data_IF_235051904952
#
_entry.id   IF_235051904952
#
_cell.length_a   1.000
_cell.length_b   1.000
_cell.length_c   1.000
_cell.angle_alpha   90.00
_cell.angle_beta   90.00
_cell.angle_gamma   90.00
#
_symmetry.space_group_name_H-M   'P 1'
#
loop_
_entity.id
_entity.type
_entity.pdbx_description
1 polymer ?
#
# COMPACT_ATOMS: atom_id res chain seq x y z
N UNK A 1 11.36 1.81 -28.76
CA UNK A 1 10.57 0.96 -27.58
C UNK A 1 10.95 1.65 -26.09
N UNK A 2 10.07 1.69 -25.32
CA UNK A 2 11.02 2.38 -23.85
C UNK A 2 11.58 0.37 -23.71
N UNK A 3 12.55 0.34 -22.79
CA UNK A 3 13.56 -0.70 -22.50
C UNK A 3 13.63 -0.44 -21.03
N UNK A 4 13.73 -1.79 -20.21
CA UNK A 4 13.94 -1.35 -18.63
C UNK A 4 15.34 -1.43 -18.42
N UNK A 5 15.23 -0.65 -17.85
CA UNK A 5 16.80 -0.52 -17.17
C UNK A 5 17.15 -0.98 -15.76
N UNK A 6 18.44 -1.85 -15.97
CA UNK A 6 18.90 -2.64 -14.58
C UNK A 6 19.80 -2.21 -14.16
N UNK A 7 19.84 -1.73 -13.05
CA UNK A 7 20.89 -1.59 -12.05
C UNK A 7 21.84 -2.53 -11.72
N UNK A 8 22.94 -2.51 -11.54
CA UNK A 8 23.80 -3.77 -11.11
C UNK A 8 24.84 -3.31 -10.07
N UNK A 9 24.53 -3.22 -8.69
CA UNK A 9 24.94 -3.43 -7.52
C UNK A 9 26.11 -3.60 -6.85
N UNK A 10 27.38 -3.67 -7.21
CA UNK A 10 28.15 -4.57 -6.32
C UNK A 10 29.67 -3.78 -5.81
N UNK A 11 30.46 -4.45 -5.52
CA UNK A 11 31.80 -3.79 -5.47
C UNK A 11 32.22 -4.72 -7.08
N UNK A 12 33.25 -4.14 -7.80
CA UNK A 12 33.78 -4.26 -8.98
C UNK A 12 35.27 -5.12 -9.14
N UNK A 13 36.37 -4.42 -8.01
CA UNK A 13 37.29 -5.50 -8.25
C UNK A 13 37.36 -7.17 -8.15
N UNK A 14 36.62 -7.50 -7.12
CA UNK A 14 36.39 -9.00 -7.33
C UNK A 14 35.59 -10.05 -7.73
N UNK A 15 34.51 -9.06 -8.50
CA UNK A 15 33.03 -9.70 -8.89
C UNK A 15 32.76 -9.24 -10.28
N UNK A 16 34.19 -8.90 -11.25
CA UNK A 16 34.28 -8.56 -12.78
C UNK A 16 33.62 -9.11 -13.41
N UNK A 17 34.24 -10.94 -13.18
CA UNK A 17 33.37 -11.56 -14.01
C UNK A 17 32.01 -12.31 -13.86
N UNK A 18 31.68 -12.01 -13.09
CA UNK A 18 29.99 -12.36 -12.50
C UNK A 18 29.34 -11.01 -13.18
N UNK A 19 29.61 -9.47 -13.27
CA UNK A 19 29.21 -8.09 -13.64
C UNK A 19 29.34 -8.55 -15.08
N UNK A 20 30.05 -9.02 -15.77
CA UNK A 20 30.04 -9.26 -17.24
C UNK A 20 28.90 -9.92 -17.60
N UNK A 21 29.30 -11.21 -17.02
CA UNK A 21 27.99 -12.20 -17.36
C UNK A 21 26.38 -11.75 -16.71
N UNK A 22 26.70 -10.90 -15.83
CA UNK A 22 25.25 -10.64 -15.47
C UNK A 22 24.77 -9.50 -16.62
N UNK A 23 25.59 -8.49 -17.45
CA UNK A 23 25.42 -7.32 -18.32
C UNK A 23 25.31 -8.32 -19.52
N UNK A 24 25.46 -9.16 -20.06
CA UNK A 24 25.29 -10.35 -21.43
C UNK A 24 24.17 -10.86 -20.83
N UNK A 25 23.56 -11.59 -19.41
CA UNK A 25 22.28 -12.05 -19.31
C UNK A 25 21.29 -11.09 -19.55
N UNK A 26 21.47 -9.83 -18.53
CA UNK A 26 20.54 -8.43 -19.03
C UNK A 26 20.39 -8.42 -20.54
N UNK A 27 21.18 -7.97 -21.13
CA UNK A 27 21.45 -7.71 -22.54
C UNK A 27 20.21 -8.81 -23.23
N UNK A 28 20.52 -10.14 -22.87
CA UNK A 28 19.84 -11.26 -23.77
C UNK A 28 18.56 -11.19 -23.68
N UNK A 29 17.51 -10.51 -22.83
CA UNK A 29 16.77 -10.45 -22.53
C UNK A 29 15.88 -9.13 -23.32
N UNK A 30 16.77 -8.21 -23.88
CA UNK A 30 16.43 -6.88 -24.57
C UNK A 30 16.54 -6.07 -23.49
N UNK A 31 16.75 -6.03 -22.38
CA UNK A 31 17.04 -4.77 -21.18
C UNK A 31 18.21 -4.38 -21.23
N UNK A 32 18.52 -3.07 -20.87
CA UNK A 32 19.99 -2.38 -21.05
C UNK A 32 20.29 -2.29 -18.67
N UNK A 33 21.38 -2.90 -19.31
CA UNK A 33 22.21 -3.06 -18.25
C UNK A 33 22.78 -1.96 -17.60
N UNK A 34 22.44 -1.56 -16.57
CA UNK A 34 23.47 -0.26 -16.07
C UNK A 34 24.62 -0.77 -15.04
N UNK A 35 26.17 -0.46 -15.67
CA UNK A 35 26.83 -0.41 -14.71
C UNK A 35 27.99 0.67 -14.55
N UNK A 36 28.75 0.68 -13.19
CA UNK A 36 29.17 2.23 -13.05
C UNK A 36 30.74 2.17 -13.79
N UNK A 37 31.19 0.78 -14.35
CA UNK A 37 32.55 0.88 -14.51
C UNK A 37 32.43 1.26 -16.58
N UNK A 38 31.28 0.67 -17.07
CA UNK A 38 31.01 0.34 -18.72
C UNK A 38 30.93 1.80 -19.26
N UNK A 39 30.61 2.72 -18.55
CA UNK A 39 30.75 4.14 -19.09
C UNK A 39 29.09 4.49 -19.07
N UNK A 40 27.47 3.92 -18.37
CA UNK A 40 26.79 3.78 -18.79
C UNK A 40 25.86 4.88 -17.81
N UNK A 41 26.34 5.45 -16.92
CA UNK A 41 26.44 6.37 -15.99
C UNK A 41 26.81 7.64 -16.70
N UNK A 42 25.96 8.97 -16.90
CA UNK A 42 26.50 10.48 -17.10
C UNK A 42 26.70 10.55 -15.49
N UNK A 43 28.73 10.83 -15.86
CA UNK A 43 29.24 11.54 -14.53
C UNK A 43 29.69 13.19 -14.88
N UNK A 44 28.30 13.90 -14.50
CA UNK A 44 28.06 15.25 -14.73
C UNK A 44 29.51 15.70 -14.12
N UNK A 45 30.29 17.03 -14.84
CA UNK A 45 31.60 17.36 -13.98
C UNK A 45 31.32 17.81 -12.70
N UNK A 46 30.24 18.32 -12.73
CA UNK A 46 29.94 19.14 -11.26
C UNK A 46 29.74 18.66 -10.13
N UNK A 47 29.23 16.65 -10.44
CA UNK A 47 28.83 16.03 -9.57
C UNK A 47 30.15 15.09 -9.63
N UNK A 48 29.76 14.68 -8.08
CA UNK A 48 30.78 13.39 -7.66
C UNK A 48 30.20 12.53 -8.15
N UNK A 49 31.33 11.40 -8.57
CA UNK A 49 30.76 10.14 -8.99
C UNK A 49 29.97 9.34 -8.17
N UNK A 50 30.04 9.18 -6.74
CA UNK A 50 29.02 8.55 -6.43
C UNK A 50 27.75 9.31 -5.94
N UNK A 51 27.61 10.54 -6.64
CA UNK A 51 26.07 11.07 -6.84
C UNK A 51 25.57 10.53 -8.15
N UNK A 52 26.55 10.66 -9.25
CA UNK A 52 25.80 10.42 -10.12
C UNK A 52 25.68 9.11 -10.25
N UNK A 53 26.29 8.04 -9.53
CA UNK A 53 25.60 6.57 -9.56
C UNK A 53 24.25 6.44 -8.78
N UNK A 54 23.98 7.24 -7.46
CA UNK A 54 23.07 7.14 -6.92
C UNK A 54 21.64 7.87 -7.65
N UNK A 55 22.00 9.44 -8.56
CA UNK A 55 21.13 9.56 -9.38
C UNK A 55 20.77 8.56 -10.24
N UNK A 56 21.34 7.62 -11.25
CA UNK A 56 20.91 7.15 -11.75
C UNK A 56 20.75 5.61 -11.35
N UNK A 57 20.62 5.11 -10.14
CA UNK A 57 19.54 4.58 -9.78
C UNK A 57 18.34 4.58 -9.56
N UNK A 58 17.92 5.87 -10.04
CA UNK A 58 16.34 6.77 -9.68
C UNK A 58 16.11 6.36 -10.90
N UNK A 59 17.07 6.16 -12.08
CA UNK A 59 16.43 5.88 -13.35
C UNK A 59 16.09 4.89 -13.85
N UNK A 60 16.30 3.77 -12.86
CA UNK A 60 15.87 2.33 -13.48
C UNK A 60 14.80 1.45 -12.85
N UNK A 61 14.26 0.43 -13.81
CA UNK A 61 13.30 -0.31 -13.23
C UNK A 61 13.34 -1.06 -12.38
N UNK A 62 14.93 -1.82 -12.01
CA UNK A 62 15.43 -3.28 -11.18
C UNK A 62 16.47 -2.82 -11.12
N UNK A 63 16.76 -3.11 -10.15
CA UNK A 63 17.80 -3.63 -9.76
C UNK A 63 18.50 -4.92 -8.99
N UNK A 64 19.60 -5.15 -9.27
CA UNK A 64 20.19 -5.96 -8.71
C UNK A 64 21.58 -6.12 -7.69
N UNK A 65 21.43 -6.11 -6.68
CA UNK A 65 22.50 -6.23 -5.44
C UNK A 65 23.18 -7.69 -5.43
N UNK A 66 25.00 -7.15 -5.70
CA UNK A 66 25.83 -8.59 -5.23
C UNK A 66 26.73 -7.84 -4.38
N UNK A 67 26.24 -8.71 -3.02
CA UNK A 67 27.06 -8.97 -1.78
C UNK A 67 28.11 -9.95 -1.74
N UNK A 68 29.66 -9.26 -2.01
CA UNK A 68 30.51 -10.22 -2.12
C UNK A 68 31.67 -9.66 -0.61
N UNK A 69 32.94 -9.99 -1.02
CA UNK A 69 33.98 -9.83 0.68
C UNK A 69 34.37 -8.59 0.87
N UNK A 70 34.21 -7.91 -0.08
CA UNK A 70 34.51 -6.49 0.10
C UNK A 70 33.85 -5.61 0.48
N UNK A 71 34.85 -4.64 1.12
CA UNK A 71 33.59 -3.37 1.74
C UNK A 71 32.79 -2.69 0.31
N UNK A 72 33.81 -2.22 -0.05
CA UNK A 72 34.20 -1.01 -1.40
C UNK A 72 34.46 -0.03 -1.67
N UNK A 73 34.16 1.05 -2.24
CA UNK A 73 34.49 2.27 -1.77
C UNK A 73 33.72 3.14 -0.68
N UNK A 74 33.94 3.99 0.20
CA UNK A 74 33.59 4.89 1.05
C UNK A 74 32.51 6.01 0.85
N UNK A 75 31.16 5.81 0.84
CA UNK A 75 30.49 7.05 0.53
C UNK A 75 31.17 8.25 1.23
N UNK A 76 31.14 9.09 0.43
CA UNK A 76 31.44 10.42 0.62
C UNK A 76 30.72 11.25 1.60
N UNK A 77 28.93 11.23 1.87
CA UNK A 77 28.43 12.05 2.72
C UNK A 77 28.59 11.47 3.90
N UNK A 78 28.38 10.15 3.88
CA UNK A 78 28.60 9.14 5.32
C UNK A 78 29.56 8.10 5.41
N UNK A 79 30.83 8.34 5.59
CA UNK A 79 32.02 7.32 5.71
C UNK A 79 31.65 5.88 6.24
N UNK A 80 30.89 5.62 7.10
CA UNK A 80 30.22 4.82 7.39
C UNK A 80 29.67 3.57 6.82
N UNK A 81 29.15 4.34 5.54
CA UNK A 81 29.01 2.98 4.67
C UNK A 81 29.11 3.71 3.50
N UNK A 82 29.15 2.20 3.16
CA UNK A 82 29.97 1.85 1.16
C UNK A 82 29.14 2.84 -0.07
N UNK A 83 29.37 3.00 -0.82
CA UNK A 83 28.85 3.33 -2.17
C UNK A 83 27.68 2.30 -2.53
N UNK A 84 27.85 1.35 -2.28
CA UNK A 84 26.68 0.02 -2.38
C UNK A 84 25.94 -0.12 -1.70
N UNK A 85 26.12 0.61 -0.16
CA UNK A 85 24.90 0.64 1.08
C UNK A 85 24.16 1.93 0.27
N UNK A 86 24.86 2.89 -0.08
CA UNK A 86 24.40 4.66 -0.93
C UNK A 86 23.46 4.15 -1.67
N UNK A 87 24.20 3.27 -2.70
CA UNK A 87 23.00 2.80 -3.98
C UNK A 87 21.82 1.67 -3.48
N UNK A 88 21.92 1.23 -3.00
CA UNK A 88 20.62 -0.31 -2.54
C UNK A 88 19.68 0.95 -1.73
N UNK A 89 20.03 1.58 -0.45
CA UNK A 89 18.83 2.65 -0.14
C UNK A 89 18.57 3.64 -0.79
N UNK A 90 19.34 4.25 -1.85
CA UNK A 90 18.26 5.14 -2.77
C UNK A 90 17.13 4.02 -3.96
N UNK A 91 17.88 2.81 -4.11
CA UNK A 91 16.66 1.96 -4.90
C UNK A 91 15.50 1.85 -3.56
N UNK A 92 15.86 1.19 -2.38
CA UNK A 92 14.58 1.48 -1.80
C UNK A 92 13.74 2.27 -1.46
N UNK A 93 14.38 3.67 -1.34
CA UNK A 93 13.65 4.82 -1.03
C UNK A 93 12.34 4.96 -2.40
N UNK A 94 13.02 4.77 -3.68
CA UNK A 94 12.28 4.69 -5.06
C UNK A 94 11.60 3.83 -5.48
N UNK A 95 11.43 2.57 -3.69
CA UNK A 95 9.79 1.97 -4.25
C UNK A 95 10.76 0.70 -5.69
N UNK A 96 12.15 0.30 -5.71
CA UNK A 96 12.69 -0.34 -7.19
C UNK A 96 12.81 -1.50 -6.84
N UNK A 97 11.99 -2.53 -6.86
CA UNK A 97 12.07 -4.21 -7.16
C UNK A 97 13.69 -4.29 -6.59
N UNK A 98 13.92 -5.22 -5.98
CA UNK A 98 15.56 -5.43 -6.14
C UNK A 98 15.47 -6.89 -5.59
N UNK A 99 16.50 -7.01 -6.50
CA UNK A 99 17.02 -8.90 -6.36
C UNK A 99 18.65 -8.71 -5.73
N UNK A 100 18.32 -9.08 -4.65
CA UNK A 100 19.74 -9.10 -3.53
C UNK A 100 20.43 -10.88 -3.70
N UNK A 101 21.88 -10.65 -4.05
CA UNK A 101 22.09 -11.87 -3.70
C UNK A 101 23.54 -12.04 -3.08
N UNK A 102 23.62 -12.81 -2.35
CA UNK A 102 25.69 -12.47 -1.30
C UNK A 102 26.10 -14.03 -1.99
N UNK A 103 27.37 -13.51 -2.04
CA UNK A 103 28.80 -14.73 -2.30
C UNK A 103 28.68 -16.09 -0.95
N UNK A 104 28.41 -17.32 -1.20
CA UNK A 104 27.94 -18.31 -0.69
C UNK A 104 28.96 -18.54 0.31
N UNK A 105 30.16 -18.21 0.41
CA UNK A 105 31.41 -17.88 1.71
C UNK A 105 31.09 -16.92 1.80
N UNK A 106 30.86 -15.87 2.08
CA UNK A 106 30.43 -15.04 2.62
C UNK A 106 29.26 -14.87 3.68
N UNK A 107 28.60 -15.34 2.99
CA UNK A 107 26.92 -16.05 3.55
C UNK A 107 27.04 -17.14 4.95
N UNK A 108 28.04 -18.40 4.48
CA UNK A 108 29.10 -19.13 5.84
C UNK A 108 29.10 -17.86 6.44
N UNK A 109 30.28 -16.94 6.69
CA UNK A 109 30.86 -16.31 7.47
C UNK A 109 30.45 -15.52 8.12
N UNK A 110 29.17 -14.71 7.82
CA UNK A 110 27.73 -14.13 8.48
C UNK A 110 27.24 -15.52 9.54
N UNK A 111 26.61 -16.41 9.14
CA UNK A 111 26.43 -17.25 9.58
C UNK A 111 27.03 -17.19 11.03
N UNK A 112 28.38 -17.36 10.99
CA UNK A 112 29.55 -18.05 12.33
C UNK A 112 29.55 -16.15 12.78
N UNK A 113 29.26 -15.46 12.60
CA UNK A 113 29.39 -14.10 13.07
C UNK A 113 27.77 -13.94 13.96
N UNK A 114 26.24 -14.37 13.20
CA UNK A 114 25.40 -14.64 14.11
C UNK A 114 25.19 -15.10 14.95
N UNK A 115 26.02 -16.57 15.15
CA UNK A 115 25.66 -17.61 16.00
C UNK A 115 26.71 -16.66 17.18
N UNK A 116 27.89 -15.81 17.21
CA UNK A 116 28.71 -15.76 18.15
C UNK A 116 28.56 -14.01 18.47
N UNK A 117 27.21 -13.33 17.91
CA UNK A 117 27.06 -11.96 17.87
C UNK A 117 27.18 -10.99 19.23
N UNK A 118 26.70 -11.62 20.27
CA UNK A 118 26.75 -11.45 21.71
C UNK A 118 28.13 -11.68 22.23
N UNK A 119 29.11 -12.18 21.85
CA UNK A 119 30.31 -12.58 22.66
C UNK A 119 31.44 -11.41 22.14
N UNK A 120 32.34 -10.95 22.90
CA UNK A 120 32.97 -10.16 23.01
C UNK A 120 34.35 -10.66 21.79
N UNK A 121 34.40 -11.54 21.63
CA UNK A 121 35.25 -11.97 20.82
C UNK A 121 35.03 -12.19 19.46
N UNK A 122 33.84 -11.58 18.87
CA UNK A 122 33.25 -11.57 17.89
C UNK A 122 34.35 -10.77 16.71
N UNK A 123 34.65 -9.94 17.15
CA UNK A 123 35.24 -9.37 16.12
C UNK A 123 36.91 -9.30 16.30
N UNK A 124 37.72 -10.09 17.16
CA UNK A 124 38.69 -11.22 16.93
C UNK A 124 38.48 -12.18 15.85
N UNK A 125 37.06 -12.52 15.48
CA UNK A 125 36.97 -14.16 14.56
C UNK A 125 37.75 -13.16 12.96
N UNK A 126 38.67 -13.63 12.69
CA UNK A 126 39.20 -13.89 11.23
C UNK A 126 38.31 -14.86 10.55
N UNK A 127 37.79 -13.84 9.31
CA UNK A 127 36.67 -14.43 8.43
C UNK A 127 37.53 -14.18 7.16
N UNK A 128 38.09 -15.53 6.81
CA UNK A 128 38.33 -15.80 5.43
C UNK A 128 37.81 -15.40 4.26
N UNK A 129 36.70 -15.29 4.12
CA UNK A 129 35.33 -14.74 3.15
C UNK A 129 35.95 -13.63 3.09
N UNK A 130 36.31 -12.42 3.83
CA UNK A 130 36.37 -11.31 4.00
C UNK A 130 37.89 -10.66 3.54
N UNK A 131 37.56 -9.85 2.95
CA UNK A 131 39.09 -9.30 2.57
C UNK A 131 40.05 -8.23 3.28
N UNK A 132 39.24 -7.27 3.70
CA UNK A 132 39.79 -6.43 4.75
C UNK A 132 38.53 -6.92 6.27
N UNK A 133 39.82 -7.91 7.35
CA UNK A 133 38.90 -7.62 8.47
C UNK A 133 38.42 -6.72 8.98
N UNK A 134 38.90 -5.39 8.87
CA UNK A 134 38.56 -4.10 9.31
C UNK A 134 37.23 -3.93 9.46
N UNK A 135 36.09 -4.24 8.29
CA UNK A 135 34.84 -3.89 8.13
C UNK A 135 34.08 -5.43 7.25
N UNK A 136 34.62 -6.40 8.29
CA UNK A 136 33.63 -7.59 8.17
C UNK A 136 32.32 -7.23 8.94
N UNK A 137 32.21 -6.71 9.78
CA UNK A 137 31.45 -6.48 10.61
C UNK A 137 30.12 -5.05 10.02
N UNK A 138 30.77 -4.48 9.27
CA UNK A 138 29.74 -3.73 8.51
C UNK A 138 29.32 -4.63 7.44
N UNK A 139 29.82 -4.96 6.72
CA UNK A 139 29.67 -6.00 5.46
C UNK A 139 28.33 -7.15 6.00
N UNK A 140 28.46 -7.41 7.23
CA UNK A 140 27.56 -8.64 7.88
C UNK A 140 26.32 -7.50 8.28
N UNK A 141 26.35 -6.52 8.88
CA UNK A 141 25.47 -5.76 9.39
C UNK A 141 24.75 -4.97 7.93
N UNK A 142 25.50 -4.43 6.80
CA UNK A 142 24.74 -4.83 5.69
C UNK A 142 24.19 -6.18 5.20
N UNK A 143 24.35 -7.12 5.64
CA UNK A 143 23.67 -8.38 5.10
C UNK A 143 22.39 -8.08 6.06
N UNK A 144 22.23 -8.04 7.38
CA UNK A 144 21.57 -8.18 8.29
C UNK A 144 20.43 -7.09 8.00
N UNK A 145 20.55 -5.67 7.11
CA UNK A 145 19.76 -4.75 7.21
C UNK A 145 18.75 -4.87 5.58
N UNK A 146 19.47 -5.69 5.38
CA UNK A 146 19.08 -5.70 3.42
C UNK A 146 18.13 -6.93 4.05
N UNK A 147 18.31 -7.97 4.57
CA UNK A 147 17.05 -9.54 5.21
C UNK A 147 16.01 -8.95 5.95
N UNK A 148 16.38 -7.96 6.72
CA UNK A 148 15.53 -7.65 7.76
C UNK A 148 14.60 -6.74 7.37
N UNK A 149 14.80 -6.16 6.00
CA UNK A 149 13.57 -5.24 5.69
C UNK A 149 12.22 -5.18 5.79
N UNK A 150 11.19 -4.64 5.64
CA UNK A 150 10.10 -5.10 5.42
C UNK A 150 9.52 -5.40 3.66
N UNK A 151 9.82 -4.63 3.09
CA UNK A 151 9.63 -5.29 1.48
C UNK A 151 11.32 -5.27 0.96
N UNK A 152 11.57 -5.92 -0.27
CA UNK A 152 12.52 -6.26 -1.15
C UNK A 152 13.83 -6.44 -0.15
N UNK A 153 13.57 -7.48 0.90
CA UNK A 153 14.24 -7.95 2.05
C UNK A 153 14.60 -10.13 0.98
N UNK A 154 14.00 -10.31 0.55
CA UNK A 154 14.52 -11.44 -0.40
C UNK A 154 16.27 -11.70 -0.18
N UNK A 155 17.12 -12.53 0.14
CA UNK A 155 18.22 -12.90 -0.10
C UNK A 155 18.68 -13.80 -0.54
N UNK A 156 19.65 -14.50 -2.01
CA UNK A 156 19.95 -15.20 -2.13
C UNK A 156 21.31 -15.59 -1.85
N UNK A 157 21.81 -16.68 -1.64
CA UNK A 157 23.08 -17.15 -1.85
C UNK A 157 23.65 -18.12 -2.99
N UNK A 158 24.82 -17.17 -3.49
CA UNK A 158 24.78 -17.75 -5.06
C UNK A 158 26.73 -18.47 -4.80
N UNK A 159 27.05 -19.53 -5.58
CA UNK A 159 28.56 -19.74 -5.56
C UNK A 159 29.12 -19.74 -6.77
N UNK A 160 28.59 -19.62 -8.06
CA UNK A 160 28.79 -19.50 -9.45
C UNK A 160 27.46 -18.25 -10.24
N UNK A 161 27.99 -18.22 -11.37
CA UNK A 161 27.04 -17.37 -12.16
C UNK A 161 25.54 -18.26 -12.74
N UNK A 162 25.89 -19.25 -13.08
CA UNK A 162 24.59 -20.25 -13.14
C UNK A 162 24.02 -20.51 -12.44
N UNK A 163 24.02 -19.87 -10.67
CA UNK A 163 23.06 -19.85 -9.70
C UNK A 163 22.76 -18.59 -9.57
N UNK A 164 23.25 -17.51 -9.82
CA UNK A 164 22.58 -16.13 -10.31
C UNK A 164 21.42 -16.05 -11.59
N UNK A 165 22.21 -16.26 -12.70
CA UNK A 165 21.42 -16.89 -13.57
C UNK A 165 19.85 -17.78 -13.44
N UNK A 166 19.79 -18.95 -13.10
CA UNK A 166 18.91 -19.43 -12.94
C UNK A 166 18.01 -18.76 -11.56
N UNK A 167 18.63 -18.04 -11.02
CA UNK A 167 17.51 -17.22 -9.91
C UNK A 167 16.77 -16.62 -10.61
N UNK A 168 17.71 -15.33 -11.09
CA UNK A 168 16.83 -14.74 -11.83
C UNK A 168 15.71 -14.90 -13.02
N UNK A 169 15.96 -15.81 -13.46
CA UNK A 169 15.07 -16.17 -14.81
C UNK A 169 14.17 -16.67 -13.94
N UNK A 170 14.08 -17.52 -12.94
CA UNK A 170 12.63 -18.25 -11.97
C UNK A 170 11.80 -16.26 -11.54
N UNK A 171 12.66 -15.33 -11.00
CA UNK A 171 12.28 -14.56 -10.69
C UNK A 171 11.13 -13.42 -11.67
N UNK A 172 12.18 -13.56 -12.56
CA UNK A 172 11.45 -12.58 -13.94
C UNK A 172 10.44 -13.21 -14.33
N UNK A 173 10.78 -14.70 -14.53
CA UNK A 173 9.29 -15.37 -14.96
C UNK A 173 7.91 -15.23 -14.07
N UNK A 174 8.33 -15.55 -12.50
CA UNK A 174 7.42 -14.66 -11.60
C UNK A 174 6.72 -13.68 -12.22
N UNK A 175 7.40 -12.37 -11.75
CA UNK A 175 7.23 -11.08 -12.51
C UNK A 175 6.38 -10.67 -13.56
N UNK A 176 6.95 -11.03 -14.77
CA UNK A 176 5.88 -11.21 -15.76
C UNK A 176 4.60 -12.34 -15.68
N UNK A 177 4.40 -13.37 -15.12
CA UNK A 177 3.68 -13.84 -14.85
C UNK A 177 2.62 -13.24 -13.74
N UNK A 178 2.95 -12.54 -12.72
CA UNK A 178 2.07 -11.52 -12.64
C UNK A 178 1.78 -10.55 -13.05
N UNK A 179 2.13 -9.87 -13.36
CA UNK A 179 1.73 -8.98 -14.64
C UNK A 179 1.17 -9.40 -15.49
N UNK A 180 1.08 -10.49 -15.98
CA UNK A 180 -0.60 -10.66 -16.87
C UNK A 180 -1.60 -11.43 -16.02
N UNK A 181 -1.18 -11.87 -14.78
CA UNK A 181 -2.63 -11.95 -14.01
C UNK A 181 -2.73 -10.95 -13.72
N UNK A 182 -2.49 -9.94 -12.94
CA UNK A 182 -2.94 -8.77 -12.83
C UNK A 182 -3.21 -8.12 -14.06
N UNK A 183 -2.98 -7.71 -15.07
CA UNK A 183 -3.99 -7.26 -16.49
C UNK A 183 -4.92 -7.66 -16.73
N UNK A 184 -5.22 -9.12 -16.30
CA UNK A 184 -6.37 -10.23 -16.98
C UNK A 184 -7.50 -9.52 -15.62
N UNK A 185 -7.37 -9.57 -14.12
CA UNK A 185 -8.19 -8.84 -13.42
C UNK A 185 -8.38 -7.28 -12.97
N UNK A 186 -7.61 -6.59 -13.84
CA UNK A 186 -7.71 -5.21 -14.07
C UNK A 186 -9.01 -5.37 -14.94
N UNK A 187 -8.68 -5.59 -16.50
CA UNK A 187 -9.47 -6.06 -17.20
C UNK A 187 -11.10 -6.57 -16.87
N UNK A 188 -10.84 -7.69 -16.01
CA UNK A 188 -12.47 -7.82 -15.61
C UNK A 188 -13.07 -6.87 -14.66
N UNK A 189 -12.23 -6.16 -14.21
CA UNK A 189 -12.67 -4.81 -12.86
C UNK A 189 -13.27 -3.75 -14.13
N UNK A 190 -13.10 -3.28 -14.70
CA UNK A 190 -13.03 -2.41 -15.80
C UNK A 190 -14.24 -2.68 -16.57
N UNK A 191 -14.04 -3.80 -16.82
CA UNK A 191 -15.37 -4.25 -16.95
C UNK A 191 -16.41 -4.44 -16.66
N UNK A 192 -16.57 -4.52 -15.62
CA UNK A 192 -17.17 -4.99 -14.45
C UNK A 192 -17.66 -3.68 -13.98
N UNK A 193 -17.04 -2.66 -13.75
CA UNK A 193 -17.45 -1.25 -13.96
C UNK A 193 -18.05 -0.38 -15.06
N UNK A 194 -17.74 -0.69 -15.93
CA UNK A 194 -18.95 -0.63 -16.90
C UNK A 194 -19.94 -0.81 -16.75
N UNK A 195 -20.23 -2.01 -16.45
CA UNK A 195 -21.56 -2.91 -16.59
C UNK A 195 -22.64 -2.15 -15.32
N UNK A 196 -21.95 -1.34 -13.95
CA UNK A 196 -22.63 -1.05 -12.99
C UNK A 196 -22.73 0.56 -13.41
N UNK A 197 -21.90 1.21 -14.57
CA UNK A 197 -22.36 2.14 -14.88
C UNK A 197 -23.40 2.17 -14.98
N UNK A 198 -23.68 1.56 -16.42
CA UNK A 198 -24.49 0.93 -17.63
C UNK A 198 -25.91 0.81 -16.55
N UNK A 199 -25.59 -0.24 -15.74
CA UNK A 199 -27.17 -0.13 -14.66
C UNK A 199 -27.50 0.61 -14.16
N UNK A 200 -26.77 1.82 -13.32
CA UNK A 200 -26.73 3.00 -12.32
C UNK A 200 -27.39 3.92 -13.84
N UNK A 201 -27.05 3.83 -14.97
CA UNK A 201 -27.98 4.81 -15.86
C UNK A 201 -29.41 4.11 -16.04
N UNK A 202 -29.25 3.57 -16.26
CA UNK A 202 -30.34 2.39 -16.57
C UNK A 202 -31.73 3.01 -15.57
N UNK A 203 -31.36 2.57 -14.07
CA UNK A 203 -32.12 2.96 -12.43
C UNK A 203 -32.06 4.21 -12.69
N UNK A 204 -31.78 5.30 -13.46
CA UNK A 204 -31.82 6.68 -13.21
C UNK A 204 -32.70 7.15 -14.28
N UNK A 205 -33.11 6.18 -15.23
CA UNK A 205 -34.29 6.20 -16.37
C UNK A 205 -35.46 5.68 -15.84
N UNK A 206 -35.31 4.79 -15.29
CA UNK A 206 -36.65 4.25 -14.76
C UNK A 206 -36.87 5.14 -13.74
N UNK A 207 -36.24 5.26 -12.99
CA UNK A 207 -36.59 6.30 -11.48
C UNK A 207 -37.41 7.92 -12.34
N UNK A 208 -36.57 8.07 -13.59
CA UNK A 208 -37.39 9.48 -14.03
C UNK A 208 -38.56 8.79 -14.63
N UNK A 209 -38.55 8.00 -15.27
CA UNK A 209 -39.91 7.39 -15.74
C UNK A 209 -41.24 7.09 -14.49
N UNK A 210 -40.50 6.39 -13.77
CA UNK A 210 -41.66 6.08 -12.60
C UNK A 210 -41.55 7.13 -12.04
N UNK A 211 -41.17 9.09 -11.45
CA UNK A 211 -41.73 9.98 -11.29
C UNK A 211 -42.46 11.01 -12.12
N UNK A 212 -42.08 10.29 -13.88
CA UNK A 212 -43.20 11.18 -14.34
C UNK A 212 -44.58 10.54 -14.70
N UNK A 213 -44.41 9.22 -15.08
CA UNK A 213 -46.01 8.54 -14.18
C UNK A 213 -46.71 8.91 -13.16
N UNK A 214 -46.00 8.79 -11.78
CA UNK A 214 -46.85 9.08 -10.56
C UNK A 214 -47.39 10.76 -10.92
N UNK A 215 -46.79 11.49 -11.42
CA UNK A 215 -46.60 13.05 -11.35
C UNK A 215 -48.10 13.11 -12.41
N UNK A 216 -48.35 12.08 -13.52
CA UNK A 216 -49.05 12.33 -14.38
C UNK A 216 -50.48 11.47 -14.02
N UNK A 217 -50.32 10.81 -13.22
CA UNK A 217 -51.74 10.53 -12.36
C UNK A 217 -52.35 10.87 -11.48
N UNK A 218 -51.47 11.64 -10.95
CA UNK A 218 -51.84 12.18 -9.20
C UNK A 218 -52.47 12.98 -9.26
N UNK A 219 -54.00 13.42 -9.06
CA UNK A 219 -54.69 14.27 -9.09
C UNK A 219 -54.36 15.77 -8.93
N UNK A 220 -53.29 16.23 -7.63
CA UNK A 220 -52.57 16.54 -6.74
C UNK A 220 -51.02 16.96 -7.15
N UNK A 221 -50.46 17.49 -8.06
CA UNK A 221 -49.29 17.33 -8.64
C UNK A 221 -47.92 17.75 -7.84
N UNK A 222 -48.64 19.43 -6.48
CA UNK A 222 -47.51 19.82 -5.46
C UNK A 222 -47.47 18.97 -4.51
N UNK A 223 -48.52 17.78 -4.42
CA UNK A 223 -48.03 17.00 -2.91
C UNK A 223 -47.48 15.50 -3.71
N UNK A 224 -48.19 15.71 -4.75
CA UNK A 224 -46.55 14.01 -5.32
C UNK A 224 -45.39 14.82 -5.51
N UNK A 225 -45.02 15.89 -6.01
CA UNK A 225 -43.44 16.26 -5.25
C UNK A 225 -42.89 16.33 -4.12
N UNK A 226 -43.80 16.61 -3.10
CA UNK A 226 -43.55 16.80 -1.94
C UNK A 226 -42.94 15.33 -1.24
N UNK A 227 -44.02 14.33 -1.88
CA UNK A 227 -44.35 12.97 -1.72
C UNK A 227 -42.62 12.12 -2.20
N UNK A 228 -42.62 12.82 -3.37
CA UNK A 228 -41.59 11.96 -4.31
C UNK A 228 -39.95 12.60 -3.42
N UNK A 229 -39.76 14.13 -3.17
CA UNK A 229 -38.59 14.69 -2.19
C UNK A 229 -38.69 13.94 -0.93
N UNK A 230 -39.56 13.68 -0.14
CA UNK A 230 -40.03 12.66 0.76
C UNK A 230 -39.26 11.45 0.88
N UNK A 231 -39.53 10.61 -0.13
CA UNK A 231 -39.17 9.26 -0.51
C UNK A 231 -37.44 9.83 -1.11
N UNK A 232 -36.60 10.39 -1.80
CA UNK A 232 -35.38 10.65 -1.93
C UNK A 232 -34.46 11.13 -0.79
N UNK A 233 -35.24 12.00 0.04
CA UNK A 233 -34.07 11.82 1.69
C UNK A 233 -34.32 10.98 2.09
N UNK A 234 -35.30 10.03 2.41
CA UNK A 234 -35.03 9.25 2.83
C UNK A 234 -34.28 8.16 2.66
N UNK A 235 -34.49 7.87 1.18
CA UNK A 235 -33.23 7.41 0.63
C UNK A 235 -31.50 7.10 0.81
N UNK A 236 -31.56 8.93 0.75
CA UNK A 236 -30.00 9.48 0.83
C UNK A 236 -29.64 9.31 2.53
N UNK A 237 -30.91 9.06 3.26
CA UNK A 237 -30.52 9.03 4.78
C UNK A 237 -30.16 7.90 4.83
N UNK A 238 -30.70 6.60 4.19
CA UNK A 238 -30.67 4.96 4.06
C UNK A 238 -29.24 4.59 3.83
N UNK A 239 -28.99 5.58 2.57
CA UNK A 239 -27.65 5.39 2.12
C UNK A 239 -26.36 5.60 3.08
N UNK A 240 -26.70 6.83 3.50
CA UNK A 240 -25.61 7.21 4.81
C UNK A 240 -25.19 6.70 6.14
N UNK A 241 -26.21 6.13 6.34
CA UNK A 241 -26.06 5.06 7.50
C UNK A 241 -26.08 3.48 6.92
N UNK A 242 -26.37 3.11 6.16
CA UNK A 242 -25.95 2.04 5.23
C UNK A 242 -24.08 2.02 5.51
N UNK A 243 -23.60 3.03 4.41
CA UNK A 243 -22.16 3.48 4.39
C UNK A 243 -21.46 3.46 5.07
N UNK A 244 -21.86 4.10 6.94
CA UNK A 244 -20.81 4.41 7.60
C UNK A 244 -21.09 3.03 8.80
N UNK A 245 -22.16 2.77 8.99
CA UNK A 245 -21.89 1.72 9.84
C UNK A 245 -21.42 0.07 8.60
N UNK A 246 -21.98 -0.23 7.79
CA UNK A 246 -21.55 -1.34 6.97
C UNK A 246 -20.81 -0.67 5.66
N UNK A 247 -19.67 -0.20 5.71
CA UNK A 247 -18.90 -0.38 4.54
C UNK A 247 -18.54 -0.98 3.93
N UNK A 248 -17.90 -0.91 2.94
CA UNK A 248 -17.65 -1.56 1.79
C UNK A 248 -16.67 -2.65 1.58
N UNK A 249 -15.33 -2.02 2.44
CA UNK A 249 -14.43 -3.18 2.97
C UNK A 249 -14.91 -3.91 3.97
N UNK A 250 -15.85 -3.83 4.55
CA UNK A 250 -16.25 -5.05 5.53
C UNK A 250 -16.70 -6.57 4.92
N UNK A 251 -16.04 -6.43 3.37
CA UNK A 251 -16.94 -7.79 2.80
C UNK A 251 -16.58 -9.10 4.00
N UNK A 252 -15.43 -9.37 4.89
CA UNK A 252 -14.55 -10.25 5.38
C UNK A 252 -15.40 -11.00 7.05
N UNK A 253 -15.79 -9.66 7.59
CA UNK A 253 -16.09 -9.78 8.69
C UNK A 253 -17.82 -8.87 9.07
N UNK A 254 -18.36 -9.20 9.43
CA UNK A 254 -19.85 -9.16 9.71
C UNK A 254 -19.57 -8.23 11.09
N UNK A 255 -19.94 -7.27 11.21
CA UNK A 255 -20.21 -6.45 13.01
C UNK A 255 -21.72 -6.22 12.92
N UNK A 256 -22.68 -7.25 13.41
CA UNK A 256 -24.24 -6.77 13.72
C UNK A 256 -23.93 -5.65 14.84
N UNK A 257 -25.44 -4.78 14.61
CA UNK A 257 -25.52 -3.86 15.68
C UNK A 257 -26.32 -4.12 16.47
N UNK A 258 -25.76 -3.94 17.53
CA UNK A 258 -26.44 -4.28 19.14
C UNK A 258 -27.41 -3.62 19.47
N UNK A 259 -28.84 -4.09 19.63
CA UNK A 259 -30.29 -3.67 19.70
C UNK A 259 -30.22 -2.56 21.40
N UNK A 260 -29.51 -2.99 22.16
CA UNK A 260 -29.41 -1.96 23.40
C UNK A 260 -28.18 -1.25 23.45
N UNK A 261 -28.04 -1.02 22.53
CA UNK A 261 -26.57 0.31 21.93
C UNK A 261 -27.19 1.36 21.33
N UNK A 262 -28.28 0.51 20.20
CA UNK A 262 -28.53 1.76 19.10
C UNK A 262 -30.25 2.47 19.20
N UNK A 263 -30.53 2.89 20.48
CA UNK A 263 -31.28 3.73 20.61
C UNK A 263 -32.22 4.72 19.07
N UNK A 264 -32.62 3.99 18.84
CA UNK A 264 -33.69 4.56 17.38
C UNK A 264 -34.25 6.22 17.73
N UNK A 265 -34.66 6.35 19.14
CA UNK A 265 -35.51 7.50 18.97
C UNK A 265 -34.85 8.94 19.68
N UNK A 266 -33.52 8.08 20.65
CA UNK A 266 -31.97 9.35 21.11
C UNK A 266 -31.54 9.87 19.81
N UNK A 267 -31.23 8.44 18.95
CA UNK A 267 -30.64 8.92 17.63
C UNK A 267 -31.21 10.00 17.10
N UNK A 268 -32.42 10.07 16.60
CA UNK A 268 -33.14 10.43 15.97
C UNK A 268 -33.62 12.13 16.03
N UNK A 269 -33.51 12.20 17.28
CA UNK A 269 -33.87 13.00 18.21
C UNK A 269 -32.73 14.59 17.53
N UNK A 270 -31.58 14.23 17.66
CA UNK A 270 -30.30 14.93 17.49
C UNK A 270 -30.22 15.50 16.07
N UNK A 271 -30.00 16.79 16.28
CA UNK A 271 -30.46 17.83 15.32
C UNK A 271 -28.64 17.67 14.28
N UNK A 272 -29.20 17.29 13.26
CA UNK A 272 -27.81 17.44 12.17
C UNK A 272 -27.52 18.79 11.91
N UNK A 273 -28.32 19.91 12.29
CA UNK A 273 -28.14 21.05 11.36
C UNK A 273 -26.90 21.60 10.82
N UNK A 274 -26.08 21.75 12.43
CA UNK A 274 -25.26 22.58 12.78
C UNK A 274 -24.02 21.83 12.97
N UNK A 275 -23.56 20.19 12.20
CA UNK A 275 -22.98 19.41 12.51
C UNK A 275 -22.05 18.85 11.06
N UNK A 276 -20.72 18.48 11.52
CA UNK A 276 -20.23 17.51 10.46
C UNK A 276 -20.58 16.31 10.06
N UNK A 277 -20.58 15.80 9.56
CA UNK A 277 -20.90 14.38 9.40
C UNK A 277 -19.96 13.46 10.33
N UNK A 278 -19.05 13.36 10.80
CA UNK A 278 -18.33 12.81 11.74
C UNK A 278 -18.64 12.98 13.58
N UNK A 279 -18.56 14.47 13.37
CA UNK A 279 -19.28 15.22 14.72
C UNK A 279 -20.89 14.77 15.01
N UNK A 280 -21.30 14.84 13.78
CA UNK A 280 -23.09 14.25 14.28
C UNK A 280 -22.84 12.39 14.31
N UNK A 281 -22.17 11.54 14.14
CA UNK A 281 -22.06 10.03 14.23
C UNK A 281 -21.49 9.99 15.82
N UNK A 282 -20.36 10.83 16.17
CA UNK A 282 -19.98 11.28 17.51
C UNK A 282 -21.36 11.39 18.23
N UNK A 283 -21.40 12.34 18.36
CA UNK A 283 -23.29 13.39 19.04
C UNK A 283 -24.03 12.20 19.33
N UNK A 284 -24.39 11.70 18.29
CA UNK A 284 -25.41 10.28 17.95
C UNK A 284 -25.10 9.10 19.19
N UNK A 285 -23.62 9.25 19.30
CA UNK A 285 -23.41 7.81 20.06
C UNK A 285 -23.23 6.81 19.09
N UNK A 286 -23.00 6.64 18.04
CA UNK A 286 -22.82 5.92 17.27
C UNK A 286 -21.31 5.06 16.94
N UNK A 287 -20.52 6.18 17.08
CA UNK A 287 -18.95 6.37 17.05
C UNK A 287 -18.08 7.27 18.37
N UNK A 288 -16.65 6.41 18.46
CA UNK A 288 -16.08 7.66 18.99
C UNK A 288 -15.09 8.32 18.65
N UNK A 289 -13.85 8.87 18.67
CA UNK A 289 -12.64 9.27 18.21
C UNK A 289 -11.58 8.77 18.35
N UNK A 290 -11.03 7.90 17.75
CA UNK A 290 -10.10 7.05 18.00
C UNK A 290 -8.82 7.58 17.22
N UNK A 291 -7.42 7.69 18.39
CA UNK A 291 -6.47 8.35 17.25
C UNK A 291 -5.04 6.88 17.51
N UNK A 292 -4.71 6.62 16.31
CA UNK A 292 -3.74 5.56 15.81
C UNK A 292 -2.18 6.21 15.00
N UNK A 293 -1.51 5.87 15.76
CA UNK A 293 0.10 6.32 15.50
C UNK A 293 0.07 5.10 14.13
N UNK A 294 0.59 5.99 12.86
CA UNK A 294 0.92 5.19 11.76
C UNK A 294 2.43 4.53 11.67
N UNK A 295 2.53 4.16 10.85
CA UNK A 295 3.94 3.51 10.65
C UNK A 295 5.30 4.59 10.50
N UNK A 296 4.67 5.93 10.14
CA UNK A 296 5.81 6.83 10.24
C UNK A 296 5.37 7.59 11.96
N UNK A 297 5.20 7.17 12.66
CA UNK A 297 5.16 7.85 14.51
C UNK A 297 3.48 9.08 14.06
N UNK A 298 3.52 9.55 12.98
CA UNK A 298 2.44 10.45 12.96
C UNK A 298 0.68 9.69 13.40
N UNK A 299 -0.27 10.92 14.60
CA UNK A 299 -1.03 10.57 15.04
C UNK A 299 -2.51 10.98 13.67
N UNK A 300 -3.12 9.91 13.53
CA UNK A 300 -4.51 9.52 12.89
C UNK A 300 -5.39 9.34 13.67
N UNK A 301 -6.35 10.54 13.34
CA UNK A 301 -7.69 10.31 13.66
C UNK A 301 -9.19 9.74 13.21
N UNK A 302 -9.37 8.64 13.88
CA UNK A 302 -10.22 7.62 13.10
C UNK A 302 -11.40 7.46 13.84
N UNK A 303 -12.91 7.78 13.29
CA UNK A 303 -14.09 6.56 14.07
C UNK A 303 -14.16 5.58 14.41
N UNK A 304 -14.14 5.11 15.72
CA UNK A 304 -14.41 3.71 15.98
C UNK A 304 -15.88 3.52 16.55
N UNK A 305 -16.81 2.43 15.66
CA UNK A 305 -17.92 2.08 15.93
C UNK A 305 -18.28 1.58 17.10
N UNK A 306 -19.08 1.59 18.41
CA UNK A 306 -19.43 1.40 19.67
C UNK A 306 -20.17 0.53 19.46
N UNK A 307 -21.53 0.66 18.70
CA UNK A 307 -22.91 -0.15 18.91
C UNK A 307 -22.71 -1.40 18.16
N UNK A 308 -21.67 -2.10 18.41
CA UNK A 308 -21.38 -3.50 17.63
C UNK A 308 -22.22 -4.36 18.45
N UNK A 309 -22.03 -5.69 18.14
CA UNK A 309 -22.49 -6.60 19.46
C UNK A 309 -21.56 -7.27 20.00
N UNK A 310 -20.49 -7.01 19.62
CA UNK A 310 -18.91 -7.93 20.03
C UNK A 310 -18.42 -6.76 20.87
N UNK A 311 -17.94 -6.85 21.73
CA UNK A 311 -17.25 -5.89 22.96
C UNK A 311 -15.54 -5.88 22.28
N UNK A 312 -15.00 -6.95 21.70
CA UNK A 312 -13.95 -7.12 21.55
C UNK A 312 -13.35 -6.77 19.61
N UNK A 313 -14.61 -6.28 19.31
CA UNK A 313 -14.28 -5.96 17.95
C UNK A 313 -15.04 -4.97 17.51
N UNK A 314 -14.17 -4.30 16.39
CA UNK A 314 -14.84 -3.03 16.10
C UNK A 314 -14.04 -2.62 14.81
N UNK A 315 -14.52 -1.58 14.42
CA UNK A 315 -13.78 -1.21 13.25
C UNK A 315 -14.15 0.33 13.10
N UNK A 316 -12.40 1.02 12.07
CA UNK A 316 -12.26 2.12 12.16
C UNK A 316 -12.84 2.82 10.84
N UNK A 317 -13.45 4.55 10.37
CA UNK A 317 -13.70 5.43 9.32
C UNK A 317 -12.56 5.71 9.61
N UNK A 318 -11.83 6.45 8.60
CA UNK A 318 -11.15 7.35 7.97
C UNK A 318 -12.29 8.56 7.88
N UNK A 319 -11.60 9.72 8.42
CA UNK A 319 -12.21 10.84 8.03
C UNK A 319 -11.99 11.93 7.38
N UNK A 320 -10.67 11.80 6.82
CA UNK A 320 -9.95 12.27 5.51
C UNK A 320 -10.59 11.83 4.36
N UNK A 321 -10.64 10.83 4.00
CA UNK A 321 -10.98 10.22 2.62
C UNK A 321 -12.47 10.10 2.56
N UNK A 322 -13.32 10.68 3.21
CA UNK A 322 -14.59 10.48 3.11
C UNK A 322 -15.75 11.50 2.04
N UNK A 323 -15.57 12.21 0.97
CA UNK A 323 -16.01 12.85 0.42
C UNK A 323 -17.53 12.30 0.28
N UNK A 324 -17.73 11.12 0.31
CA UNK A 324 -18.97 10.16 0.15
C UNK A 324 -19.90 10.47 1.19
N UNK A 325 -19.12 10.07 2.66
CA UNK A 325 -19.90 10.48 3.42
C UNK A 325 -20.12 12.06 4.01
N UNK A 326 -19.53 12.96 3.50
CA UNK A 326 -19.92 13.79 3.62
C UNK A 326 -21.46 14.76 2.52
N UNK A 327 -21.03 14.04 1.18
CA UNK A 327 -21.97 14.41 0.37
C UNK A 327 -23.12 13.70 1.04
N UNK A 328 -23.22 12.61 1.07
CA UNK A 328 -24.80 11.81 1.46
C UNK A 328 -25.95 12.70 2.78
N UNK A 329 -24.58 13.40 3.43
CA UNK A 329 -25.17 13.48 5.08
C UNK A 329 -25.53 15.35 4.71
N UNK A 330 -24.78 15.96 3.90
CA UNK A 330 -25.20 17.37 3.52
C UNK A 330 -26.78 17.42 2.99
N UNK A 331 -26.58 16.37 1.65
CA UNK A 331 -28.05 16.27 0.78
C UNK A 331 -29.06 15.76 1.55
N UNK A 332 -28.81 14.28 2.64
CA UNK A 332 -29.87 14.00 2.89
C UNK A 332 -30.17 13.80 4.26
N UNK A 333 -29.21 13.87 5.66
CA UNK A 333 -29.55 13.85 6.80
C UNK A 333 -29.41 14.96 7.29
N UNK A 334 -29.24 16.32 6.70
CA UNK A 334 -29.39 17.57 7.13
C UNK A 334 -30.21 17.93 7.04
N UNK A 335 -31.33 18.04 5.61
CA UNK A 335 -32.66 18.37 5.00
C UNK A 335 -33.86 17.00 5.38
N UNK A 336 -33.31 16.15 6.57
CA UNK A 336 -34.39 15.23 6.99
C UNK A 336 -35.10 15.53 7.84
N UNK A 337 -36.40 15.33 8.26
CA UNK A 337 -37.54 15.60 9.30
C UNK A 337 -36.50 14.58 10.48
N UNK A 338 -37.20 14.48 11.98
CA UNK A 338 -36.83 13.56 12.60
C UNK A 338 -38.05 12.39 12.33
N UNK A 339 -39.04 13.03 11.72
CA UNK A 339 -39.60 11.57 11.55
C UNK A 339 -39.36 10.21 10.15
N UNK A 340 -38.55 11.41 9.44
CA UNK A 340 -37.76 10.55 8.27
C UNK A 340 -36.50 9.75 9.12
N UNK A 341 -36.11 10.27 10.09
CA UNK A 341 -34.63 9.78 10.26
C UNK A 341 -34.99 8.36 11.68
N UNK A 342 -36.05 8.89 11.86
CA UNK A 342 -36.72 7.60 12.84
C UNK A 342 -37.28 6.24 11.89
N UNK A 343 -37.71 6.81 11.55
CA UNK A 343 -38.01 5.52 10.05
C UNK A 343 -37.25 4.77 9.36
N UNK A 344 -35.67 5.77 9.17
CA UNK A 344 -34.94 4.91 8.26
C UNK A 344 -33.98 3.90 9.36
N UNK A 345 -33.73 4.94 10.70
CA UNK A 345 -33.09 4.10 11.65
C UNK A 345 -33.41 2.65 11.86
N UNK A 346 -34.69 2.53 12.26
CA UNK A 346 -35.40 1.23 12.70
C UNK A 346 -35.15 0.77 11.69
N UNK A 347 -35.39 0.92 10.37
CA UNK A 347 -35.20 -0.12 9.35
C UNK A 347 -33.51 -0.46 9.04
N UNK A 348 -32.41 0.29 8.88
CA UNK A 348 -31.02 -0.22 9.52
C UNK A 348 -30.85 -1.19 10.44
N UNK A 349 -31.52 -0.68 12.00
CA UNK A 349 -31.81 -1.67 12.95
C UNK A 349 -32.25 -3.09 12.48
N UNK A 350 -32.91 -3.08 12.01
CA UNK A 350 -33.68 -4.38 11.66
C UNK A 350 -33.19 -5.34 11.06
N UNK A 351 -32.79 -4.57 9.30
CA UNK A 351 -31.46 -5.08 8.48
C UNK A 351 -30.13 -5.79 9.55
N UNK A 352 -29.44 -5.02 10.71
CA UNK A 352 -28.38 -5.59 10.72
C UNK A 352 -28.07 -5.65 12.30
N UNK A 353 -29.53 -6.28 12.49
CA UNK A 353 -29.35 -6.49 14.11
C UNK A 353 -29.02 -8.27 14.37
N UNK A 354 -29.05 -8.63 13.32
CA UNK A 354 -28.92 -10.15 13.18
C UNK A 354 -27.52 -10.73 12.77
#
# INVERSE_FOLDING_TARGET
MAVPKVFVSSTCYDLGEIREQLHNFIESFGFEAVLSENGDIFYHPDLHTHEACIKEVSNCELFILIIGGRFGGEYIVDKTKSITNAEYIAAKNNNIPIFALVKKSVYLNHHIYKENKNKEFVGDIGYPAIDKQEYALDIFQFIDEVRRASTNNALESFDSFQSIDSYLRKQWAGMFFDFLKTREVKTQIDATNHLVSEINNSSKNLEALVKSLYLSTSDNKSLAEKEIESIEINSLVEMFFDSVLFPSWQNSEYYPIDPLKFDVKKIAKISPKSLSWDKYLVKVGLFEYDNISNDEDELETYLQCVVNTYSNRYFLLNIKESIEHEKLFEKGVKNSTLKQREKVLNRILLKYSK
#
